data_IF_746534084409
#
_entry.id   IF_746534084409
#
_cell.length_a   1.000
_cell.length_b   1.000
_cell.length_c   1.000
_cell.angle_alpha   90.00
_cell.angle_beta   90.00
_cell.angle_gamma   90.00
#
_symmetry.space_group_name_H-M   'P 1'
#
loop_
_entity.id
_entity.type
_entity.pdbx_description
1 polymer ?
#
# COMPACT_ATOMS: atom_id res chain seq x y z
N UNK A 1 -1.84 -2.55 0.55
CA UNK A 1 -0.65 -3.14 0.27
C UNK A 1 0.01 -2.65 1.15
N UNK A 2 0.59 -1.15 0.40
CA UNK A 2 1.84 -0.74 1.06
C UNK A 2 1.33 -0.34 2.86
N UNK A 3 1.81 -0.22 3.93
CA UNK A 3 1.66 -0.15 4.76
C UNK A 3 2.24 1.57 4.98
N UNK A 4 1.22 2.29 6.02
CA UNK A 4 1.99 4.00 6.11
C UNK A 4 2.69 3.69 7.10
N UNK A 5 3.65 4.46 7.37
CA UNK A 5 4.66 5.01 8.63
C UNK A 5 4.39 5.99 9.34
N UNK A 6 3.67 7.17 8.38
CA UNK A 6 3.03 8.44 8.41
C UNK A 6 1.98 8.47 7.73
N UNK A 7 1.65 9.71 7.76
CA UNK A 7 0.45 10.32 7.15
C UNK A 7 0.45 11.85 6.33
N UNK A 8 0.29 11.81 4.96
CA UNK A 8 0.95 12.69 4.28
C UNK A 8 0.39 13.76 4.85
N UNK A 9 -1.03 14.14 5.27
CA UNK A 9 -0.90 15.16 5.58
C UNK A 9 -1.87 15.41 7.25
N UNK A 10 -1.76 16.43 7.52
CA UNK A 10 -2.32 16.19 9.23
C UNK A 10 -3.66 16.31 9.15
N UNK A 11 -4.39 15.56 10.61
CA UNK A 11 -5.68 15.30 10.52
C UNK A 11 -5.98 13.69 9.72
N UNK A 12 -5.04 13.20 8.78
CA UNK A 12 -5.41 12.30 8.06
C UNK A 12 -5.15 10.87 9.01
N UNK A 13 -5.69 9.81 8.95
CA UNK A 13 -5.72 8.27 9.27
C UNK A 13 -5.39 7.30 8.58
N UNK A 14 -4.78 5.74 9.04
CA UNK A 14 -4.45 4.94 7.77
C UNK A 14 -4.81 3.74 8.45
N UNK A 15 -5.74 2.59 7.79
CA UNK A 15 -5.74 1.73 8.30
C UNK A 15 -4.96 0.33 7.78
N UNK A 16 -3.84 1.05 7.51
CA UNK A 16 -2.84 -0.29 7.53
C UNK A 16 -1.68 -0.78 8.02
N UNK A 17 -2.48 -0.86 9.03
CA UNK A 17 -1.41 -1.46 10.41
C UNK A 17 -2.39 -2.74 10.51
N UNK A 18 -1.66 -3.67 11.72
CA UNK A 18 -2.02 -4.87 11.41
C UNK A 18 -3.16 -5.18 12.78
N UNK A 19 -3.05 -4.03 13.72
CA UNK A 19 -4.27 -3.99 14.61
C UNK A 19 -5.71 -3.45 13.82
N UNK A 20 -5.49 -2.45 13.24
CA UNK A 20 -6.81 -1.72 12.00
C UNK A 20 -7.41 -3.05 11.00
N UNK A 21 -6.18 -3.90 10.72
CA UNK A 21 -7.13 -5.04 9.81
C UNK A 21 -7.78 -6.04 10.48
N UNK A 22 -7.32 -6.37 11.96
CA UNK A 22 -7.57 -7.21 13.06
C UNK A 22 -8.85 -6.69 13.19
N UNK A 23 -8.99 -5.72 13.65
CA UNK A 23 -10.97 -5.28 14.05
C UNK A 23 -11.84 -5.54 12.72
N UNK A 24 -11.28 -4.79 11.80
CA UNK A 24 -12.10 -4.72 10.42
C UNK A 24 -12.61 -6.56 10.17
N UNK A 25 -11.80 -7.11 10.49
CA UNK A 25 -11.96 -8.63 10.06
C UNK A 25 -13.03 -9.14 11.01
N UNK A 26 -12.49 -8.46 12.15
CA UNK A 26 -13.82 -8.53 13.63
C UNK A 26 -15.03 -8.04 13.26
N UNK A 27 -15.32 -7.06 12.83
CA UNK A 27 -16.31 -6.15 12.72
C UNK A 27 -17.19 -6.25 11.16
N UNK A 28 -16.57 -7.07 10.56
CA UNK A 28 -16.91 -6.94 8.93
C UNK A 28 -17.40 -5.43 8.06
N UNK A 29 -16.61 -4.56 9.00
CA UNK A 29 -17.13 -3.08 9.09
C UNK A 29 -16.37 -2.83 7.51
N UNK A 30 -17.26 -2.39 6.07
CA UNK A 30 -16.87 -2.08 5.13
C UNK A 30 -15.95 -0.74 5.15
N UNK A 31 -14.67 -1.16 4.46
CA UNK A 31 -13.75 -0.36 4.16
C UNK A 31 -13.74 0.64 3.06
N UNK A 32 -14.00 2.26 3.01
CA UNK A 32 -13.68 2.52 1.53
C UNK A 32 -12.33 3.47 1.47
N UNK A 33 -11.51 2.58 1.45
CA UNK A 33 -10.02 3.18 1.24
C UNK A 33 -9.78 5.02 0.35
N UNK A 34 -9.77 5.85 0.63
CA UNK A 34 -8.73 6.84 -0.31
C UNK A 34 -7.39 6.54 -0.35
N UNK A 35 -7.00 7.19 -1.47
CA UNK A 35 -5.05 7.65 -1.66
C UNK A 35 -4.36 5.82 -1.41
N UNK A 36 -5.67 4.99 -2.07
CA UNK A 36 -4.74 3.23 -1.79
C UNK A 36 -3.50 3.15 -2.42
N UNK A 37 -3.49 3.92 -3.16
CA UNK A 37 -2.05 3.82 -3.87
C UNK A 37 -0.55 4.45 -3.89
N UNK A 38 -1.01 4.61 -2.23
CA UNK A 38 0.38 5.34 -1.37
C UNK A 38 1.01 6.51 -2.66
N UNK A 39 0.68 7.48 -2.64
CA UNK A 39 1.01 8.11 -3.58
C UNK A 39 2.19 7.43 -4.31
N UNK A 40 1.62 6.68 -5.05
CA UNK A 40 2.07 6.13 -6.47
C UNK A 40 3.50 4.93 -5.77
N UNK A 41 3.64 4.59 -4.85
CA UNK A 41 4.62 3.85 -4.40
C UNK A 41 4.53 2.77 -5.30
N UNK A 42 3.81 2.31 -5.72
CA UNK A 42 3.86 0.87 -6.91
C UNK A 42 3.95 1.14 -7.75
N UNK A 43 4.10 2.69 -8.85
CA UNK A 43 4.46 2.80 -10.20
C UNK A 43 5.56 3.20 -10.71
N UNK A 44 6.68 2.09 -10.09
CA UNK A 44 8.21 2.86 -10.36
C UNK A 44 9.11 3.82 -9.65
N UNK A 45 7.87 5.10 -9.10
CA UNK A 45 8.33 6.17 -8.62
C UNK A 45 9.24 6.00 -7.01
N UNK A 46 9.18 4.78 -6.39
CA UNK A 46 9.39 4.28 -4.98
C UNK A 46 11.26 3.95 -5.36
N UNK A 47 12.19 4.57 -4.94
CA UNK A 47 13.33 3.12 -4.93
C UNK A 47 13.87 3.71 -3.99
N UNK A 48 14.63 2.64 -2.89
CA UNK A 48 15.68 2.83 -1.85
C UNK A 48 16.66 4.10 -1.94
N UNK A 49 17.04 4.36 -3.04
CA UNK A 49 18.32 5.49 -3.49
C UNK A 49 17.66 6.77 -3.70
N UNK A 50 16.49 6.70 -4.21
CA UNK A 50 15.96 7.96 -4.55
C UNK A 50 14.53 9.01 -3.46
N UNK A 51 15.59 9.51 -2.66
CA UNK A 51 15.18 10.26 -1.89
C UNK A 51 14.57 11.81 -2.25
N UNK A 52 13.93 12.23 -3.57
CA UNK A 52 13.84 12.87 -3.91
C UNK A 52 12.46 13.66 -3.65
N UNK A 53 11.22 13.00 -3.42
CA UNK A 53 10.06 13.01 -2.73
C UNK A 53 10.07 12.36 -1.16
N UNK A 54 10.19 13.61 -0.16
CA UNK A 54 10.45 13.51 1.60
C UNK A 54 9.02 12.91 1.77
N UNK A 55 7.67 13.13 1.16
CA UNK A 55 6.83 12.51 1.46
C UNK A 55 6.12 11.38 1.56
N UNK A 56 6.79 10.90 0.10
CA UNK A 56 6.96 9.39 -0.05
C UNK A 56 7.57 9.26 0.76
N UNK A 57 9.06 9.68 0.89
CA UNK A 57 9.94 8.64 1.84
C UNK A 57 9.30 8.73 3.19
N UNK A 58 8.97 10.14 4.05
CA UNK A 58 8.56 9.62 5.51
C UNK A 58 7.41 8.63 5.56
N UNK A 59 6.58 8.65 4.62
CA UNK A 59 5.36 7.86 4.51
C UNK A 59 5.33 6.48 4.13
N UNK A 60 6.26 6.25 3.29
CA UNK A 60 6.37 5.06 2.69
C UNK A 60 7.19 4.15 3.06
N UNK A 61 8.54 5.25 2.27
CA UNK A 61 10.20 3.88 2.35
C UNK A 61 10.70 3.41 3.49
N UNK A 62 10.59 2.18 3.85
CA UNK A 62 10.78 1.02 4.73
C UNK A 62 10.89 -0.16 4.17
N UNK A 63 11.91 -0.64 4.46
CA UNK A 63 12.27 -2.10 4.06
C UNK A 63 11.23 -3.20 3.87
N UNK A 64 10.27 -2.92 4.95
CA UNK A 64 8.99 -3.97 4.26
C UNK A 64 7.93 -3.12 3.39
N UNK A 65 7.68 -2.73 3.26
CA UNK A 65 7.29 -1.90 1.79
C UNK A 65 8.06 -1.91 0.97
N UNK A 66 9.04 -2.26 0.63
CA UNK A 66 10.33 -2.61 -0.87
C UNK A 66 10.22 -4.10 -0.95
N UNK A 67 10.11 -4.90 0.28
CA UNK A 67 9.72 -6.12 -0.02
C UNK A 67 8.13 -6.45 -0.88
N UNK A 68 7.51 -5.81 0.11
CA UNK A 68 5.84 -5.72 -0.31
C UNK A 68 5.93 -5.24 -1.88
N UNK A 69 6.40 -4.05 -2.63
CA UNK A 69 6.97 -3.93 -3.77
C UNK A 69 7.51 -4.74 -5.18
N UNK A 70 8.70 -5.30 -3.80
CA UNK A 70 9.71 -6.76 -4.89
C UNK A 70 8.31 -8.18 -5.49
N UNK A 71 7.72 -8.54 -4.22
CA UNK A 71 6.88 -9.06 -4.77
C UNK A 71 5.54 -9.25 -4.79
N UNK A 72 4.68 -7.38 -5.16
CA UNK A 72 4.04 -7.08 -6.05
C UNK A 72 4.46 -6.74 -7.78
N UNK A 73 5.62 -6.64 -7.82
CA UNK A 73 6.50 -6.96 -9.21
C UNK A 73 6.80 -8.45 -9.41
N UNK A 74 6.44 -9.64 -8.72
CA UNK A 74 7.12 -11.20 -9.58
C UNK A 74 5.93 -11.37 -10.45
N UNK A 75 4.25 -10.88 -10.45
CA UNK A 75 3.82 -11.72 -11.12
C UNK A 75 4.20 -10.58 -12.74
N UNK A 76 4.44 -9.38 -12.40
CA UNK A 76 4.79 -8.58 -13.75
C UNK A 76 5.82 -9.15 -14.65
N UNK A 77 6.45 -9.88 -13.90
CA UNK A 77 7.84 -10.58 -14.77
C UNK A 77 7.14 -11.86 -15.45
N UNK A 78 6.08 -12.69 -14.90
CA UNK A 78 5.57 -13.52 -15.13
C UNK A 78 4.45 -14.00 -16.48
N UNK A 79 3.52 -12.41 -16.18
CA UNK A 79 2.35 -12.18 -17.03
C UNK A 79 2.66 -10.85 -17.45
N UNK A 80 3.56 -10.69 -17.86
CA UNK A 80 3.19 -8.78 -18.25
C UNK A 80 2.92 -7.72 -17.84
N UNK A 81 2.56 -7.47 -16.16
CA UNK A 81 2.05 -6.46 -16.00
C UNK A 81 2.73 -6.21 -14.92
N UNK A 82 2.78 -4.41 -14.90
CA UNK A 82 2.89 -3.29 -14.00
C UNK A 82 2.99 -3.53 -12.83
N UNK A 83 3.77 -3.41 -11.75
CA UNK A 83 3.52 -3.36 -10.16
C UNK A 83 2.58 -2.59 -9.46
N UNK A 84 1.73 -1.94 -9.95
CA UNK A 84 0.72 -1.57 -9.82
C UNK A 84 -0.40 -2.33 -9.82
N UNK A 85 -0.64 -2.91 -11.20
CA UNK A 85 -1.65 -4.27 -11.13
C UNK A 85 -1.86 -4.89 -10.23
N UNK A 86 -0.62 -5.77 -9.91
CA UNK A 86 -0.50 -6.33 -8.73
C UNK A 86 -1.53 -5.79 -7.27
N UNK A 87 -0.32 -4.49 -7.19
CA UNK A 87 -0.61 -3.86 -6.25
C UNK A 87 -2.61 -3.45 -5.99
N UNK A 88 -2.92 -3.40 -7.02
CA UNK A 88 -4.58 -3.31 -7.03
C UNK A 88 -5.00 -4.91 -6.78
N UNK A 89 -4.67 -5.79 -7.05
CA UNK A 89 -5.23 -7.01 -7.13
C UNK A 89 -4.78 -7.69 -5.29
N UNK A 90 -3.94 -6.86 -4.93
CA UNK A 90 -3.75 -7.32 -3.55
C UNK A 90 -4.79 -6.68 -2.88
N UNK A 91 -4.87 -5.37 -3.06
CA UNK A 91 -5.73 -4.75 -2.44
C UNK A 91 -7.26 -4.87 -2.36
N UNK A 92 -7.26 -5.16 -3.51
CA UNK A 92 -9.11 -6.23 -3.62
C UNK A 92 -9.39 -7.33 -2.98
N UNK A 93 -8.41 -7.71 -2.46
CA UNK A 93 -8.69 -9.16 -1.57
C UNK A 93 -8.27 -9.07 -0.32
N UNK A 94 -8.51 -8.39 0.87
CA UNK A 94 -8.27 -8.67 2.12
C UNK A 94 -9.40 -9.77 2.15
N UNK A 95 -9.20 -9.72 3.81
CA UNK A 95 -10.81 -10.54 4.48
C UNK A 95 -11.38 -9.89 5.18
N UNK A 96 -11.73 -8.84 4.83
CA UNK A 96 -12.75 -7.93 5.19
C UNK A 96 -13.46 -7.06 4.37
N UNK A 97 -14.55 -6.87 4.13
CA UNK A 97 -14.98 -5.90 3.03
C UNK A 97 -14.87 -4.86 2.59
N UNK A 98 -13.85 -4.79 1.49
CA UNK A 98 -13.20 -3.58 0.82
C UNK A 98 -13.83 -2.39 -0.57
N UNK A 99 -14.10 -1.62 -0.35
CA UNK A 99 -14.46 -1.42 -1.41
C UNK A 99 -13.73 0.08 -2.11
N UNK A 100 -13.52 0.26 -3.79
CA UNK A 100 -12.34 0.45 -4.39
C UNK A 100 -13.30 2.26 -4.37
#
# INVERSE_FOLDING_TARGET
LAEAYDVPWDGRRHATAAASKLWLTQTPTPLFPWSSQARGFFTGRARPDDLSDPELVRCYSGDGNFERLRRAGAPGAELGVVATAGALAYGMHPPFPALP
#
